data_IF_351595429745
#
_entry.id   IF_351595429745
#
_cell.length_a   1.000
_cell.length_b   1.000
_cell.length_c   1.000
_cell.angle_alpha   90.00
_cell.angle_beta   90.00
_cell.angle_gamma   90.00
#
_symmetry.space_group_name_H-M   'P 1'
#
loop_
_entity.id
_entity.type
_entity.pdbx_description
1 polymer ?
#
# COMPACT_ATOMS: atom_id res chain seq x y z
N UNK A 1 -14.04 2.31 43.62
CA UNK A 1 -12.94 2.50 43.35
C UNK A 1 -12.33 1.75 43.42
N UNK A 2 -11.27 1.17 41.83
CA UNK A 2 -10.16 0.71 41.94
C UNK A 2 -9.61 0.85 41.04
N UNK A 3 -9.29 1.81 40.17
CA UNK A 3 -8.41 2.07 38.90
C UNK A 3 -7.26 1.05 39.01
N UNK A 4 -7.44 0.24 38.12
CA UNK A 4 -6.00 -0.73 37.66
C UNK A 4 -5.29 -0.25 36.75
N UNK A 5 -4.04 0.53 36.61
CA UNK A 5 -3.23 1.28 36.09
C UNK A 5 -2.84 -0.15 35.28
N UNK A 6 -2.65 -0.64 34.43
CA UNK A 6 -1.42 -1.63 34.03
C UNK A 6 -0.77 -0.92 32.46
N UNK A 7 0.77 -1.13 32.82
CA UNK A 7 2.17 -0.24 32.14
C UNK A 7 1.87 -0.38 30.66
N UNK A 8 2.23 0.00 29.96
CA UNK A 8 2.18 0.36 28.60
C UNK A 8 3.71 -0.20 28.72
N UNK A 9 4.07 -1.61 28.26
CA UNK A 9 4.95 -2.36 27.78
C UNK A 9 5.60 -2.09 26.29
N UNK A 10 6.12 -0.86 25.93
CA UNK A 10 6.68 -0.49 24.29
C UNK A 10 7.24 -1.96 24.30
N UNK A 11 7.42 -2.88 23.89
CA UNK A 11 8.24 -4.21 23.35
C UNK A 11 8.35 -3.59 21.76
N UNK A 12 9.53 -3.51 21.91
CA UNK A 12 10.26 -3.48 20.88
C UNK A 12 9.92 -4.94 19.97
N UNK A 13 9.49 -4.57 18.83
CA UNK A 13 9.19 -5.78 17.82
C UNK A 13 10.47 -6.35 17.01
N UNK A 14 11.69 -6.12 17.59
CA UNK A 14 12.98 -6.72 16.63
C UNK A 14 13.89 -7.51 17.23
N UNK A 15 12.95 -8.16 18.67
CA UNK A 15 13.99 -8.49 19.25
C UNK A 15 13.56 -10.66 19.52
N UNK A 16 13.12 -11.16 18.51
CA UNK A 16 12.34 -12.47 18.58
C UNK A 16 12.20 -13.22 17.45
N UNK A 17 13.59 -12.83 16.50
CA UNK A 17 13.73 -13.96 15.19
C UNK A 17 15.59 -14.45 15.08
N UNK A 18 15.49 -15.57 16.34
CA UNK A 18 16.09 -16.37 16.05
C UNK A 18 15.44 -18.14 16.53
N UNK A 19 16.23 -18.79 14.66
CA UNK A 19 16.03 -20.21 14.36
C UNK A 19 16.91 -20.20 13.34
N UNK A 20 17.98 -20.75 13.67
CA UNK A 20 18.54 -21.15 12.34
C UNK A 20 18.44 -21.78 10.94
N UNK A 21 17.24 -22.03 11.42
CA UNK A 21 16.75 -23.72 9.94
C UNK A 21 15.80 -22.58 8.79
N UNK A 22 15.92 -21.22 9.12
CA UNK A 22 14.94 -20.68 7.96
C UNK A 22 15.44 -20.52 7.18
N UNK A 23 16.78 -20.13 6.50
CA UNK A 23 17.81 -19.58 5.60
C UNK A 23 17.06 -20.16 4.66
N UNK A 24 17.35 -21.71 4.56
CA UNK A 24 17.37 -22.23 3.38
C UNK A 24 15.87 -22.07 1.87
N UNK A 25 14.91 -21.92 3.21
CA UNK A 25 13.57 -22.32 2.95
C UNK A 25 13.40 -20.75 1.76
N UNK A 26 13.91 -19.90 2.78
CA UNK A 26 13.50 -18.18 2.31
C UNK A 26 14.61 -17.90 0.22
N UNK A 27 15.95 -18.64 0.81
CA UNK A 27 16.30 -18.75 -1.06
C UNK A 27 15.73 -19.51 -1.82
N UNK A 28 15.10 -20.39 -1.85
CA UNK A 28 14.40 -21.38 -2.61
C UNK A 28 13.28 -20.37 -3.18
N UNK A 29 12.29 -19.71 -2.20
CA UNK A 29 11.07 -18.23 -2.70
C UNK A 29 11.88 -17.53 -3.36
N UNK A 30 12.80 -17.06 -2.63
CA UNK A 30 13.64 -15.84 -3.76
C UNK A 30 14.16 -16.18 -4.69
N UNK A 31 14.68 -17.23 -5.56
CA UNK A 31 15.03 -17.62 -6.26
C UNK A 31 13.89 -17.53 -7.37
N UNK A 32 12.63 -17.74 -6.98
CA UNK A 32 11.20 -18.40 -7.45
C UNK A 32 10.56 -16.62 -8.18
N UNK A 33 11.13 -15.93 -6.51
CA UNK A 33 10.84 -14.71 -7.09
C UNK A 33 11.66 -13.90 -7.85
N UNK A 34 12.69 -13.37 -7.94
CA UNK A 34 13.95 -13.46 -9.11
C UNK A 34 13.10 -13.61 -10.55
N UNK A 35 12.63 -15.12 -10.86
CA UNK A 35 12.42 -15.13 -11.88
C UNK A 35 11.57 -14.89 -12.31
N UNK A 36 10.42 -14.47 -11.47
CA UNK A 36 9.16 -13.88 -11.66
C UNK A 36 8.92 -12.65 -12.20
N UNK A 37 10.27 -12.11 -11.13
CA UNK A 37 10.35 -10.06 -11.04
C UNK A 37 11.38 -10.01 -12.40
N UNK A 38 11.69 -11.13 -12.90
CA UNK A 38 12.14 -10.78 -14.12
C UNK A 38 11.43 -10.65 -14.92
N UNK A 39 10.85 -11.53 -15.31
CA UNK A 39 9.17 -11.83 -15.97
C UNK A 39 8.33 -10.38 -15.93
N UNK A 40 8.24 -9.98 -14.40
CA UNK A 40 7.34 -8.44 -14.59
C UNK A 40 8.11 -7.17 -15.17
N UNK A 41 9.88 -7.65 -14.87
CA UNK A 41 10.87 -6.66 -15.12
C UNK A 41 10.46 -6.29 -17.20
N UNK A 42 10.55 -7.07 -17.75
CA UNK A 42 10.31 -7.89 -19.23
C UNK A 42 9.11 -7.03 -19.58
N UNK A 43 8.43 -7.75 -18.92
CA UNK A 43 6.36 -7.03 -18.92
C UNK A 43 6.47 -5.60 -18.80
N UNK A 44 7.04 -4.91 -17.99
CA UNK A 44 6.97 -3.74 -18.13
C UNK A 44 7.86 -3.09 -18.72
N UNK A 45 9.10 -3.22 -19.14
CA UNK A 45 10.12 -2.44 -20.13
C UNK A 45 9.20 -2.46 -21.05
N UNK A 46 8.40 -3.85 -21.91
CA UNK A 46 7.38 -4.07 -22.86
C UNK A 46 6.91 -2.68 -23.27
N UNK A 47 6.01 -2.49 -21.75
CA UNK A 47 4.87 -1.52 -21.66
C UNK A 47 5.23 -0.09 -21.65
N UNK A 48 6.47 -0.19 -20.78
CA UNK A 48 7.04 1.45 -20.56
C UNK A 48 7.89 1.64 -22.13
N UNK A 49 8.16 0.86 -23.10
CA UNK A 49 8.95 1.31 -24.14
C UNK A 49 7.59 1.33 -25.19
N UNK A 50 6.48 0.62 -25.24
CA UNK A 50 5.28 0.85 -26.17
C UNK A 50 3.96 2.03 -25.91
N UNK A 51 3.75 1.59 -24.51
CA UNK A 51 2.69 2.61 -24.23
C UNK A 51 3.21 4.14 -23.51
N UNK A 52 4.36 4.16 -23.18
CA UNK A 52 5.03 5.52 -22.20
C UNK A 52 4.90 6.13 -23.57
N UNK A 53 5.97 5.77 -24.69
CA UNK A 53 6.34 6.55 -25.51
C UNK A 53 5.19 7.06 -26.13
N UNK A 54 4.30 7.18 -26.09
CA UNK A 54 3.02 7.30 -26.84
C UNK A 54 2.10 8.18 -25.95
N UNK A 55 2.78 8.39 -24.59
CA UNK A 55 1.73 9.22 -23.79
C UNK A 55 1.66 11.14 -24.65
N UNK A 56 0.50 11.57 -24.28
CA UNK A 56 0.29 12.80 -24.87
C UNK A 56 1.24 13.50 -24.02
N UNK A 57 1.89 14.51 -24.66
CA UNK A 57 3.51 15.55 -24.01
C UNK A 57 2.36 16.47 -23.29
N UNK A 58 1.44 17.15 -23.46
CA UNK A 58 0.47 18.06 -23.91
C UNK A 58 -0.15 18.59 -22.66
N UNK A 59 -0.64 18.04 -21.96
CA UNK A 59 -1.90 18.71 -20.69
C UNK A 59 -2.00 17.93 -19.30
N UNK A 60 -0.58 17.39 -18.91
CA UNK A 60 -1.16 16.61 -17.51
C UNK A 60 -0.02 17.35 -16.34
N UNK A 61 -0.49 18.15 -15.65
CA UNK A 61 0.40 18.52 -14.56
C UNK A 61 1.24 17.24 -13.67
N UNK A 62 2.03 16.42 -13.39
CA UNK A 62 2.00 15.61 -12.28
C UNK A 62 3.14 14.67 -12.89
N UNK A 63 3.47 14.12 -12.28
CA UNK A 63 4.60 13.06 -12.29
C UNK A 63 3.18 11.37 -13.01
N UNK A 64 4.13 10.79 -13.74
CA UNK A 64 3.30 9.23 -14.39
C UNK A 64 3.92 8.65 -13.28
N UNK A 65 3.07 7.87 -12.29
CA UNK A 65 3.73 6.83 -11.17
C UNK A 65 3.00 5.47 -11.55
N UNK A 66 3.35 4.72 -11.86
CA UNK A 66 3.24 3.03 -11.72
C UNK A 66 4.35 2.38 -10.78
N UNK A 67 3.23 1.53 -9.83
CA UNK A 67 3.87 0.58 -9.18
C UNK A 67 3.26 -0.16 -8.77
N UNK A 68 4.04 -1.09 -8.57
CA UNK A 68 3.17 -2.82 -7.51
C UNK A 68 4.02 -2.97 -6.70
N UNK A 69 3.36 -3.62 -5.30
CA UNK A 69 4.12 -3.97 -4.24
C UNK A 69 3.78 -5.49 -4.00
N UNK A 70 4.84 -6.66 -4.32
CA UNK A 70 4.40 -8.13 -3.85
C UNK A 70 4.79 -8.45 -2.36
N UNK A 71 3.89 -9.23 -2.02
CA UNK A 71 4.10 -9.64 -0.54
C UNK A 71 3.44 -11.17 -0.68
N UNK A 72 3.79 -12.07 0.23
CA UNK A 72 3.74 -13.70 0.21
C UNK A 72 2.62 -13.40 1.04
N UNK A 73 1.89 -14.10 0.43
CA UNK A 73 0.34 -14.20 1.49
C UNK A 73 0.81 -15.72 2.21
N UNK A 74 -0.27 -15.51 3.08
CA UNK A 74 -0.11 -16.49 4.52
C UNK A 74 -0.29 -18.10 3.69
N UNK A 75 -0.46 -18.38 2.91
CA UNK A 75 -0.84 -19.60 2.02
C UNK A 75 0.43 -19.70 1.22
N UNK A 76 1.43 -19.11 1.10
CA UNK A 76 2.48 -18.72 0.67
C UNK A 76 2.89 -18.69 -1.09
N UNK A 77 1.30 -18.11 -1.07
CA UNK A 77 1.13 -17.29 -2.83
C UNK A 77 1.75 -15.95 -2.74
N UNK A 78 2.59 -15.44 -3.96
CA UNK A 78 2.28 -13.68 -4.03
C UNK A 78 1.18 -12.84 -4.12
N UNK A 79 1.21 -11.76 -3.44
CA UNK A 79 -0.17 -11.03 -4.05
C UNK A 79 0.87 -9.63 -4.27
N UNK A 80 0.18 -9.59 -5.20
CA UNK A 80 0.73 -8.43 -6.27
C UNK A 80 -0.60 -7.37 -5.97
N UNK A 81 -0.30 -5.90 -5.66
CA UNK A 81 -0.92 -4.85 -5.52
C UNK A 81 -0.34 -3.73 -6.18
N UNK A 82 -1.37 -3.21 -7.05
CA UNK A 82 -0.91 -2.17 -7.98
C UNK A 82 -0.82 -0.81 -7.13
N UNK A 83 0.02 0.43 -7.30
CA UNK A 83 -0.57 1.75 -7.03
C UNK A 83 -0.25 3.02 -8.26
N UNK A 84 -0.35 3.83 -7.46
CA UNK A 84 0.27 5.28 -8.37
C UNK A 84 -1.43 6.12 -9.54
N UNK A 85 -0.79 6.64 -10.40
CA UNK A 85 -1.88 7.32 -11.15
C UNK A 85 -1.87 6.89 -12.53
N UNK A 86 -0.89 5.60 -13.20
CA UNK A 86 -1.48 5.07 -14.31
C UNK A 86 -2.13 3.73 -14.23
N UNK A 87 -2.58 3.57 -15.00
CA UNK A 87 -3.32 2.09 -14.97
C UNK A 87 -2.96 1.58 -16.74
N UNK A 88 -2.55 0.42 -16.36
CA UNK A 88 -2.47 -0.54 -18.31
C UNK A 88 -3.92 -0.82 -18.47
N UNK A 89 -4.56 -0.18 -19.26
CA UNK A 89 -5.72 -0.50 -20.28
C UNK A 89 -5.76 -1.55 -21.68
N UNK A 90 -6.45 -2.14 -22.06
CA UNK A 90 -6.29 -2.37 -23.67
C UNK A 90 -6.49 -1.70 -24.76
N UNK A 91 -6.73 -0.18 -24.39
CA UNK A 91 -6.57 0.94 -25.29
C UNK A 91 -5.56 1.68 -24.92
N UNK A 92 -4.57 1.42 -23.99
CA UNK A 92 -3.06 2.60 -23.62
C UNK A 92 -3.48 2.46 -22.29
N UNK A 93 -2.59 3.53 -22.03
CA UNK A 93 -2.58 3.86 -20.27
C UNK A 93 -3.15 4.44 -20.04
N UNK A 94 -4.16 4.76 -19.38
CA UNK A 94 -4.92 5.92 -18.27
C UNK A 94 -4.36 6.42 -17.60
N UNK A 95 -4.10 7.75 -17.60
CA UNK A 95 -3.51 8.51 -16.18
C UNK A 95 -5.00 9.09 -15.74
N UNK A 96 -4.54 9.16 -14.15
CA UNK A 96 -5.67 9.71 -13.62
C UNK A 96 -4.68 10.87 -13.10
N UNK A 97 -5.20 12.00 -12.32
CA UNK A 97 -5.26 12.89 -11.99
C UNK A 97 -4.62 12.41 -10.37
N UNK A 98 -5.88 11.57 -9.78
CA UNK A 98 -5.10 11.42 -7.91
C UNK A 98 -4.33 10.05 -8.51
N UNK A 99 -3.36 10.12 -7.10
CA UNK A 99 -2.69 8.92 -7.29
C UNK A 99 -3.41 7.83 -6.15
N UNK A 100 -3.08 6.61 -6.59
CA UNK A 100 -3.48 5.59 -5.73
C UNK A 100 -2.64 5.44 -4.34
N UNK A 101 -2.78 5.78 -3.70
CA UNK A 101 -1.33 4.97 -2.11
C UNK A 101 -1.34 3.54 -2.67
N UNK A 102 0.13 3.69 -2.09
CA UNK A 102 -0.36 2.04 -1.45
C UNK A 102 -0.62 1.84 -0.04
N UNK A 103 -1.29 0.88 0.30
CA UNK A 103 -1.86 0.59 1.32
C UNK A 103 -1.89 -0.65 1.88
N UNK A 104 -1.71 -0.97 3.13
CA UNK A 104 -1.82 -2.56 3.51
C UNK A 104 -2.95 -2.61 4.31
N UNK A 105 -3.50 -3.78 4.79
CA UNK A 105 -4.47 -3.91 5.75
C UNK A 105 -4.40 -5.04 6.45
N UNK A 106 -4.08 -5.10 7.27
CA UNK A 106 -4.32 -6.27 8.47
C UNK A 106 -5.06 -6.72 9.77
N UNK A 107 -6.02 -7.86 9.75
CA UNK A 107 -6.60 -8.20 10.67
C UNK A 107 -5.94 -8.92 11.91
N UNK A 108 -6.04 -8.15 12.88
CA UNK A 108 -5.38 -8.38 13.87
C UNK A 108 -6.77 -9.29 15.08
N UNK A 109 -7.63 -9.78 14.69
CA UNK A 109 -8.37 -10.36 14.94
C UNK A 109 -9.64 -9.25 16.01
N UNK A 110 -8.61 -8.39 17.23
CA UNK A 110 -9.51 -7.67 17.75
C UNK A 110 -9.37 -6.12 17.26
N UNK A 111 -9.12 -5.90 16.30
CA UNK A 111 -8.97 -4.55 15.31
C UNK A 111 -8.43 -4.96 14.20
N UNK A 112 -8.68 -3.86 13.03
CA UNK A 112 -8.11 -3.90 12.13
C UNK A 112 -7.36 -3.04 11.84
N UNK A 113 -6.25 -3.21 11.20
CA UNK A 113 -4.75 -1.98 11.01
C UNK A 113 -4.48 -1.65 9.52
N UNK A 114 -4.87 -0.52 9.07
CA UNK A 114 -4.41 0.11 7.73
C UNK A 114 -3.50 0.86 7.53
N UNK A 115 -2.49 0.71 6.93
CA UNK A 115 -1.16 1.61 6.15
C UNK A 115 -1.21 1.89 5.50
N UNK A 116 -0.83 3.40 5.38
CA UNK A 116 -0.93 4.29 3.61
C UNK A 116 0.02 5.17 3.67
N UNK A 117 0.80 5.31 2.36
CA UNK A 117 1.83 5.66 2.15
C UNK A 117 1.61 7.15 1.74
N UNK A 118 1.57 8.21 2.15
CA UNK A 118 1.15 9.69 1.74
C UNK A 118 2.29 10.44 1.89
N UNK A 119 3.44 10.38 1.33
CA UNK A 119 4.77 11.19 1.13
C UNK A 119 4.35 12.27 0.40
N UNK A 120 5.03 13.61 1.41
CA UNK A 120 4.63 15.12 0.96
C UNK A 120 3.63 15.28 1.40
N UNK A 121 2.55 14.51 2.07
CA UNK A 121 1.34 15.50 2.12
C UNK A 121 1.45 15.96 3.79
N UNK A 122 0.46 16.92 4.35
CA UNK A 122 0.97 17.35 5.68
C UNK A 122 -0.73 16.92 6.10
N UNK A 123 -0.93 16.03 7.86
CA UNK A 123 -1.56 15.48 8.37
C UNK A 123 -2.87 16.07 8.07
N UNK A 124 -3.22 17.48 8.23
CA UNK A 124 -4.10 18.83 8.30
C UNK A 124 -4.77 18.08 7.14
N UNK A 125 -3.99 17.40 6.08
CA UNK A 125 -4.85 17.94 4.40
C UNK A 125 -5.22 16.12 3.72
N UNK A 126 -5.23 15.68 5.18
CA UNK A 126 -5.47 14.15 5.48
C UNK A 126 -7.09 13.93 5.66
N UNK A 127 -7.78 13.42 4.36
CA UNK A 127 -9.29 13.09 4.54
C UNK A 127 -9.23 11.50 5.22
N UNK A 128 -9.66 11.32 6.21
CA UNK A 128 -10.58 9.84 6.62
C UNK A 128 -12.07 9.72 6.79
N UNK A 129 -12.29 8.81 5.95
CA UNK A 129 -13.72 8.34 5.82
C UNK A 129 -13.95 6.70 6.42
N UNK A 130 -14.06 6.52 7.79
CA UNK A 130 -14.33 4.93 7.81
C UNK A 130 -15.97 4.94 7.84
N UNK A 131 -16.70 3.63 7.23
CA UNK A 131 -17.99 3.12 7.02
C UNK A 131 -17.78 1.58 7.90
N UNK A 132 -18.71 1.06 8.53
CA UNK A 132 -18.69 -0.58 8.91
C UNK A 132 -17.83 -0.98 7.67
N UNK A 133 -17.78 -0.81 6.52
CA UNK A 133 -16.63 -2.54 5.74
C UNK A 133 -16.00 -1.03 4.93
N UNK A 134 -15.76 -0.56 4.91
CA UNK A 134 -14.66 0.59 3.86
C UNK A 134 -14.48 1.75 4.67
N UNK A 135 -13.09 1.97 4.21
CA UNK A 135 -12.35 3.54 4.93
C UNK A 135 -11.87 4.20 3.02
N UNK A 136 -12.43 5.43 3.58
CA UNK A 136 -11.81 6.17 2.56
C UNK A 136 -10.49 7.15 2.77
N UNK A 137 -9.77 7.30 1.99
CA UNK A 137 -8.56 7.62 1.99
C UNK A 137 -8.42 9.02 1.11
N UNK A 138 -8.56 9.95 1.30
CA UNK A 138 -8.51 11.48 0.27
C UNK A 138 -7.49 12.36 1.06
N UNK A 139 -7.01 12.61 -0.57
CA UNK A 139 -6.11 14.08 0.03
C UNK A 139 -6.17 14.58 -1.01
N UNK A 140 -6.69 16.36 -1.16
CA UNK A 140 -6.91 16.88 -2.22
C UNK A 140 -6.35 18.46 -2.07
N UNK A 141 -4.88 18.55 -2.37
CA UNK A 141 -3.78 19.20 -2.19
C UNK A 141 -3.52 19.84 -3.68
N UNK A 142 -3.06 21.30 -4.19
CA UNK A 142 -2.61 21.73 -5.02
C UNK A 142 -1.21 20.84 -5.72
N UNK A 143 -0.23 20.10 -4.55
CA UNK A 143 1.03 19.39 -4.97
C UNK A 143 0.73 18.29 -4.72
N UNK A 144 -0.30 17.39 -4.15
CA UNK A 144 -0.61 15.69 -4.12
C UNK A 144 -2.16 15.72 -4.03
N UNK A 145 -2.52 15.12 -4.95
CA UNK A 145 -3.90 14.73 -4.66
C UNK A 145 -3.73 13.03 -4.99
N UNK A 146 -4.19 12.41 -3.89
CA UNK A 146 -4.25 11.14 -3.35
C UNK A 146 -5.88 10.32 -3.44
N UNK A 147 -6.26 9.36 -3.50
CA UNK A 147 -7.42 8.87 -3.50
C UNK A 147 -7.12 7.36 -3.13
N UNK A 148 -8.26 6.34 -2.56
CA UNK A 148 -8.21 5.68 -2.64
C UNK A 148 -9.41 4.97 -1.29
N UNK A 149 -10.15 3.94 -2.36
CA UNK A 149 -11.32 3.04 -1.00
C UNK A 149 -10.58 2.10 -0.83
N UNK A 150 -10.50 1.51 0.61
CA UNK A 150 -10.13 0.64 1.10
C UNK A 150 -11.29 -0.22 1.64
N UNK A 151 -11.36 -1.76 1.11
CA UNK A 151 -12.41 -2.56 1.50
C UNK A 151 -11.85 -3.14 2.68
N UNK A 152 -12.86 -3.15 3.93
CA UNK A 152 -12.22 -3.92 4.87
C UNK A 152 -12.55 -5.07 5.20
N UNK A 153 -11.47 -6.12 5.70
CA UNK A 153 -11.70 -7.52 5.74
C UNK A 153 -13.21 -8.29 6.71
N UNK A 154 -13.30 -7.28 7.61
CA UNK A 154 -14.80 -7.56 8.60
C UNK A 154 -15.06 -6.19 8.95
N UNK A 155 -16.49 -6.19 9.35
CA UNK A 155 -16.81 -5.03 9.91
C UNK A 155 -16.41 -4.36 11.18
N UNK A 156 -16.40 -2.80 11.22
CA UNK A 156 -16.03 -1.75 12.10
C UNK A 156 -16.94 -1.27 12.96
N UNK A 157 -16.49 -0.63 14.16
CA UNK A 157 -16.98 0.55 14.29
C UNK A 157 -16.37 1.92 14.19
N UNK A 158 -17.06 2.79 13.37
CA UNK A 158 -16.13 3.67 12.94
C UNK A 158 -15.47 4.75 13.91
N UNK A 159 -16.44 5.10 15.03
CA UNK A 159 -16.49 6.13 16.13
C UNK A 159 -15.83 5.67 17.11
N UNK A 160 -14.69 4.66 16.62
CA UNK A 160 -13.56 3.96 17.31
C UNK A 160 -12.16 4.22 17.25
N UNK A 161 -12.52 4.76 15.95
CA UNK A 161 -11.19 4.91 15.15
C UNK A 161 -10.13 5.68 15.45
N UNK A 162 -8.61 5.14 15.42
CA UNK A 162 -7.65 6.28 15.96
C UNK A 162 -6.65 6.17 14.43
N UNK A 163 -6.00 7.27 14.14
CA UNK A 163 -5.47 7.41 13.28
C UNK A 163 -3.53 8.39 13.73
N UNK A 164 -2.84 7.75 13.36
CA UNK A 164 -1.52 8.45 13.67
C UNK A 164 -0.97 9.11 12.39
N UNK A 165 -0.13 9.89 12.14
CA UNK A 165 1.11 10.04 10.87
C UNK A 165 2.33 10.49 11.13
N UNK A 166 3.37 9.64 10.45
CA UNK A 166 4.67 10.27 10.93
C UNK A 166 5.53 9.44 9.34
N UNK A 167 6.17 10.71 9.11
CA UNK A 167 6.78 10.31 8.01
C UNK A 167 6.52 10.08 6.84
N UNK A 168 5.02 10.00 6.55
CA UNK A 168 4.75 10.11 5.04
C UNK A 168 3.81 8.73 5.56
N UNK A 169 3.37 8.26 6.79
CA UNK A 169 2.67 6.72 6.96
C UNK A 169 1.65 7.07 8.16
#
# INVERSE_FOLDING_TARGET
MKLARKACVVKSLFDEWSSRRRRRWWFDIFDEFEREFERVEEMMSRIFEREFAKLPSEKQQGPFIYGFSVTVGPDGKPVVREFGNVRPTPKGPMIQEETEPLVDVMDEGDYIKVYAELPGVNKEDIKLHASEDELVISVDTERRKYYKEVKLPARVKPDTAKASYKNGV
#
